data_IF_249822166123
#
_entry.id   IF_249822166123
#
_cell.length_a   1.000
_cell.length_b   1.000
_cell.length_c   1.000
_cell.angle_alpha   90.00
_cell.angle_beta   90.00
_cell.angle_gamma   90.00
#
_symmetry.space_group_name_H-M   'P 1'
#
loop_
_entity.id
_entity.type
_entity.pdbx_description
1 polymer ?
#
# COMPACT_ATOMS: atom_id res chain seq x y z
N UNK A 1 -18.67 0.63 -53.36
CA UNK A 1 -18.17 1.99 -51.83
C UNK A 1 -19.24 1.29 -50.94
N UNK A 2 -20.88 0.94 -51.42
CA UNK A 2 -21.84 0.38 -50.15
C UNK A 2 -21.70 -0.68 -49.23
N UNK A 3 -20.88 -1.74 -50.34
CA UNK A 3 -20.47 -2.78 -48.83
C UNK A 3 -19.32 -2.51 -48.02
N UNK A 4 -18.82 -2.06 -47.89
CA UNK A 4 -17.58 -1.10 -47.37
C UNK A 4 -18.04 -0.57 -45.96
N UNK A 5 -18.94 0.57 -46.47
CA UNK A 5 -19.60 1.32 -45.21
C UNK A 5 -21.01 0.51 -44.38
N UNK A 6 -21.34 -0.33 -44.65
CA UNK A 6 -22.05 -1.39 -43.92
C UNK A 6 -20.92 -2.28 -42.79
N UNK A 7 -19.95 -2.86 -44.03
CA UNK A 7 -18.70 -3.77 -42.75
C UNK A 7 -18.13 -2.38 -42.14
N UNK A 8 -17.72 -1.41 -42.44
CA UNK A 8 -17.59 -0.48 -41.09
C UNK A 8 -18.36 -0.13 -39.70
N UNK A 9 -19.83 0.02 -40.56
CA UNK A 9 -20.92 0.16 -39.23
C UNK A 9 -21.27 -0.87 -38.72
N UNK A 10 -20.95 -2.12 -39.13
CA UNK A 10 -21.22 -3.58 -38.17
C UNK A 10 -20.15 -3.70 -37.18
N UNK A 11 -18.69 -3.27 -37.59
CA UNK A 11 -17.79 -3.49 -36.83
C UNK A 11 -17.80 -2.12 -35.65
N UNK A 12 -18.23 -1.15 -36.08
CA UNK A 12 -17.65 0.24 -35.29
C UNK A 12 -19.12 -0.54 -34.11
N UNK A 13 -20.33 -0.81 -34.75
CA UNK A 13 -21.43 -1.49 -33.55
C UNK A 13 -21.39 -2.52 -33.15
N UNK A 14 -20.56 -3.50 -33.29
CA UNK A 14 -19.54 -4.64 -32.09
C UNK A 14 -18.58 -4.02 -31.51
N UNK A 15 -18.28 -2.44 -31.67
CA UNK A 15 -16.97 -2.36 -31.05
C UNK A 15 -18.10 -1.70 -30.07
N UNK A 16 -19.06 -0.46 -30.04
CA UNK A 16 -19.61 0.04 -29.16
C UNK A 16 -20.87 -0.90 -28.46
N UNK A 17 -21.03 -1.77 -28.47
CA UNK A 17 -21.80 -3.15 -28.36
C UNK A 17 -20.60 -3.65 -26.84
N UNK A 18 -19.57 -3.99 -27.60
CA UNK A 18 -18.63 -4.60 -26.54
C UNK A 18 -18.51 -3.61 -25.72
N UNK A 19 -17.83 -2.55 -26.14
CA UNK A 19 -17.85 -1.26 -25.39
C UNK A 19 -18.85 -0.88 -23.99
N UNK A 20 -19.99 -1.19 -24.44
CA UNK A 20 -21.15 -0.73 -23.68
C UNK A 20 -21.39 -1.77 -22.74
N UNK A 21 -21.59 -3.16 -23.40
CA UNK A 21 -20.73 -4.43 -22.67
C UNK A 21 -19.64 -4.41 -21.79
N UNK A 22 -18.70 -3.79 -21.64
CA UNK A 22 -17.18 -3.56 -20.54
C UNK A 22 -17.93 -2.62 -19.93
N UNK A 23 -18.81 -1.55 -20.15
CA UNK A 23 -19.14 -1.04 -19.04
C UNK A 23 -19.99 -1.10 -18.22
N UNK A 24 -21.16 -1.96 -18.29
CA UNK A 24 -22.28 -2.86 -18.03
C UNK A 24 -21.17 -3.66 -17.36
N UNK A 25 -20.01 -4.59 -17.18
CA UNK A 25 -19.38 -5.47 -16.97
C UNK A 25 -18.17 -4.78 -16.24
N UNK A 26 -18.23 -3.53 -15.61
CA UNK A 26 -16.40 -2.90 -15.03
C UNK A 26 -17.87 -2.08 -13.90
N UNK A 27 -19.02 -1.75 -14.64
CA UNK A 27 -19.67 -0.96 -13.30
C UNK A 27 -20.15 -2.31 -12.62
N UNK A 28 -20.56 -2.98 -13.35
CA UNK A 28 -21.93 -4.22 -12.27
C UNK A 28 -20.56 -5.20 -12.05
N UNK A 29 -19.82 -5.50 -12.99
CA UNK A 29 -18.93 -7.24 -12.99
C UNK A 29 -18.44 -7.45 -12.01
N UNK A 30 -18.03 -6.90 -10.87
CA UNK A 30 -17.00 -6.73 -10.24
C UNK A 30 -18.19 -8.28 -9.08
N UNK A 31 -19.42 -7.75 -9.10
CA UNK A 31 -20.40 -8.63 -8.26
C UNK A 31 -21.26 -9.64 -8.78
N UNK A 32 -21.41 -9.35 -10.53
CA UNK A 32 -22.20 -10.09 -11.20
C UNK A 32 -21.41 -11.25 -11.76
N UNK A 33 -19.89 -11.87 -11.98
CA UNK A 33 -18.71 -11.96 -12.04
C UNK A 33 -18.46 -13.30 -11.77
N UNK A 34 -18.84 -12.66 -9.92
CA UNK A 34 -18.20 -13.53 -9.35
C UNK A 34 -19.75 -14.98 -9.14
N UNK A 35 -20.84 -14.10 -9.45
CA UNK A 35 -22.01 -14.89 -9.56
C UNK A 35 -21.98 -16.17 -11.01
N UNK A 36 -21.77 -15.46 -12.03
CA UNK A 36 -21.65 -16.06 -13.18
C UNK A 36 -20.65 -17.43 -13.29
N UNK A 37 -19.22 -17.01 -12.97
CA UNK A 37 -18.44 -17.90 -13.53
C UNK A 37 -18.13 -18.64 -12.40
N UNK A 38 -18.56 -18.71 -10.98
CA UNK A 38 -18.37 -19.92 -9.96
C UNK A 38 -17.15 -19.70 -9.15
N UNK A 39 -16.28 -18.61 -9.51
CA UNK A 39 -15.14 -18.40 -9.18
C UNK A 39 -13.89 -18.95 -9.65
N UNK A 40 -14.01 -19.76 -10.62
CA UNK A 40 -12.82 -20.18 -11.34
C UNK A 40 -12.13 -19.84 -12.29
N UNK A 41 -10.85 -19.32 -10.98
CA UNK A 41 -9.38 -19.01 -11.99
C UNK A 41 -9.27 -18.59 -13.30
N UNK A 42 -9.26 -20.28 -13.84
CA UNK A 42 -8.94 -20.07 -14.93
C UNK A 42 -10.02 -19.50 -15.91
N UNK A 43 -11.04 -19.35 -15.77
CA UNK A 43 -12.18 -18.85 -17.04
C UNK A 43 -11.54 -17.36 -16.62
N UNK A 44 -11.40 -16.91 -15.52
CA UNK A 44 -10.95 -15.28 -15.37
C UNK A 44 -9.45 -14.86 -16.34
N UNK A 45 -8.83 -16.04 -16.50
CA UNK A 45 -7.44 -15.86 -17.50
C UNK A 45 -7.81 -15.52 -18.77
N UNK A 46 -8.47 -16.77 -19.32
CA UNK A 46 -9.41 -16.48 -20.48
C UNK A 46 -9.56 -15.67 -21.16
N UNK A 47 -10.97 -14.74 -20.47
CA UNK A 47 -11.54 -13.81 -20.46
C UNK A 47 -10.39 -12.59 -20.73
N UNK A 48 -9.77 -12.40 -19.63
CA UNK A 48 -8.91 -11.54 -19.65
C UNK A 48 -7.83 -11.51 -20.93
N UNK A 49 -7.38 -12.80 -21.05
CA UNK A 49 -6.66 -12.71 -22.76
C UNK A 49 -7.83 -12.32 -23.81
N UNK A 50 -9.07 -12.87 -23.68
CA UNK A 50 -9.58 -12.41 -24.54
C UNK A 50 -9.60 -10.55 -24.71
N UNK A 51 -9.72 -9.67 -23.35
CA UNK A 51 -10.29 -8.83 -23.33
C UNK A 51 -9.13 -7.69 -23.79
N UNK A 52 -8.12 -8.40 -23.93
CA UNK A 52 -6.80 -7.82 -24.18
C UNK A 52 -6.20 -7.06 -25.21
N UNK A 53 -7.29 -7.14 -26.74
CA UNK A 53 -7.87 -7.13 -27.78
C UNK A 53 -8.25 -5.19 -27.33
N UNK A 54 -8.66 -4.62 -26.36
CA UNK A 54 -8.57 -3.29 -25.95
C UNK A 54 -7.03 -2.72 -25.61
N UNK A 55 -5.93 -3.59 -25.58
CA UNK A 55 -4.88 -2.79 -25.14
C UNK A 55 -4.04 -2.59 -26.80
N UNK A 56 -4.71 -2.89 -27.64
CA UNK A 56 -4.20 -2.53 -29.12
C UNK A 56 -3.99 -1.35 -29.21
N UNK A 57 -4.75 0.02 -29.71
CA UNK A 57 -4.91 1.11 -29.95
C UNK A 57 -3.76 1.90 -28.47
N UNK A 58 -3.63 1.73 -27.55
CA UNK A 58 -2.85 2.02 -26.80
C UNK A 58 -1.22 1.54 -27.06
N UNK A 59 -1.00 0.38 -27.69
CA UNK A 59 0.05 -0.16 -27.90
C UNK A 59 0.60 0.40 -29.59
N UNK A 60 -0.57 0.87 -30.10
CA UNK A 60 0.13 1.73 -31.83
C UNK A 60 1.10 2.79 -30.94
N UNK A 61 -0.18 3.86 -30.16
CA UNK A 61 0.90 4.91 -29.16
C UNK A 61 2.12 4.62 -28.73
N UNK A 62 1.76 3.86 -27.49
CA UNK A 62 3.22 3.21 -26.83
C UNK A 62 4.02 3.03 -27.55
N UNK A 63 4.49 2.15 -28.49
CA UNK A 63 5.40 1.86 -28.93
C UNK A 63 6.07 3.29 -29.60
N UNK A 64 5.50 4.05 -29.88
CA UNK A 64 6.66 5.31 -30.36
C UNK A 64 7.37 5.95 -29.26
N UNK A 65 6.97 6.11 -28.23
CA UNK A 65 7.33 6.50 -26.63
C UNK A 65 8.26 5.86 -26.02
N UNK A 66 9.10 6.79 -25.54
CA UNK A 66 10.28 6.11 -25.15
C UNK A 66 9.98 6.23 -23.20
N UNK A 67 10.31 5.09 -22.68
CA UNK A 67 10.30 4.98 -21.30
C UNK A 67 11.81 5.81 -20.70
N UNK A 68 11.69 5.47 -19.48
CA UNK A 68 12.69 6.41 -18.88
C UNK A 68 12.71 5.54 -17.41
N UNK A 69 12.28 4.58 -17.47
CA UNK A 69 12.11 3.27 -15.85
C UNK A 69 13.48 2.58 -15.68
N UNK A 70 13.99 2.90 -14.83
CA UNK A 70 14.57 1.86 -14.23
C UNK A 70 15.19 0.66 -14.85
N UNK A 71 15.59 0.12 -14.96
CA UNK A 71 15.65 -1.58 -15.22
C UNK A 71 16.77 -2.26 -14.01
N UNK A 72 15.52 -3.42 -13.62
CA UNK A 72 16.18 -4.18 -12.90
C UNK A 72 16.19 -5.61 -13.50
N UNK A 73 17.52 -6.04 -13.35
CA UNK A 73 17.94 -7.41 -14.14
C UNK A 73 18.33 -8.00 -13.51
N UNK A 74 17.49 -9.36 -13.22
CA UNK A 74 17.83 -10.23 -12.06
C UNK A 74 17.84 -12.28 -12.83
N UNK A 75 19.09 -12.15 -12.82
CA UNK A 75 19.91 -13.76 -13.39
C UNK A 75 19.93 -14.85 -12.06
N UNK A 76 18.83 -15.51 -12.40
CA UNK A 76 18.14 -16.58 -11.43
C UNK A 76 19.11 -17.67 -12.09
N UNK A 77 19.88 -19.19 -11.30
CA UNK A 77 20.10 -20.50 -12.02
C UNK A 77 18.73 -20.86 -12.75
N UNK A 78 18.54 -21.69 -13.60
CA UNK A 78 17.66 -22.09 -14.27
C UNK A 78 16.56 -23.42 -13.27
N UNK A 79 17.38 -24.17 -12.73
CA UNK A 79 16.92 -25.12 -11.42
C UNK A 79 16.95 -24.17 -10.30
N UNK A 80 16.85 -23.30 -10.04
CA UNK A 80 16.88 -22.47 -8.53
C UNK A 80 15.30 -21.93 -8.92
N UNK A 81 14.82 -21.38 -10.30
CA UNK A 81 13.70 -20.55 -10.90
C UNK A 81 13.03 -21.94 -11.21
N UNK A 82 13.55 -23.10 -11.29
CA UNK A 82 12.24 -23.81 -11.41
C UNK A 82 11.85 -24.71 -9.90
N UNK A 83 12.54 -24.58 -9.46
CA UNK A 83 12.12 -24.95 -8.27
C UNK A 83 11.56 -23.89 -6.97
N UNK A 84 11.36 -22.46 -7.44
CA UNK A 84 10.47 -21.49 -7.05
C UNK A 84 9.32 -21.35 -7.93
N UNK A 85 9.21 -21.93 -9.19
CA UNK A 85 7.74 -22.06 -9.41
C UNK A 85 7.25 -23.73 -9.38
N UNK A 86 7.74 -24.44 -8.81
CA UNK A 86 7.06 -25.04 -8.66
C UNK A 86 7.17 -25.64 -6.87
N UNK A 87 7.36 -25.22 -6.10
CA UNK A 87 7.90 -24.93 -4.76
C UNK A 87 6.03 -23.48 -4.46
N UNK A 88 5.22 -23.87 -4.63
CA UNK A 88 4.15 -23.08 -5.03
C UNK A 88 3.02 -23.86 -4.39
N UNK A 89 1.91 -23.24 -3.47
CA UNK A 89 0.21 -23.91 -3.09
C UNK A 89 -0.31 -24.26 -4.39
N UNK A 90 -1.09 -25.67 -4.96
CA UNK A 90 -2.09 -25.64 -5.57
C UNK A 90 -3.09 -24.63 -5.46
N UNK A 91 -3.62 -24.17 -4.13
CA UNK A 91 -4.74 -23.22 -4.06
C UNK A 91 -4.00 -22.54 -2.69
N UNK A 92 -4.98 -21.82 -2.42
CA UNK A 92 -4.77 -21.15 -1.15
C UNK A 92 -3.84 -19.77 -0.96
N UNK A 93 -3.36 -19.49 0.37
CA UNK A 93 -2.33 -18.52 0.54
C UNK A 93 -1.05 -18.97 0.39
N UNK A 94 0.01 -17.79 0.05
CA UNK A 94 1.60 -18.36 0.27
C UNK A 94 1.95 -18.61 1.86
N UNK A 95 1.86 -19.49 2.38
CA UNK A 95 2.55 -19.50 3.64
C UNK A 95 3.83 -19.61 4.20
N UNK A 96 5.04 -19.35 4.86
CA UNK A 96 5.80 -19.50 5.13
C UNK A 96 6.65 -20.62 4.24
N UNK A 97 6.36 -21.53 4.68
CA UNK A 97 6.61 -22.82 4.08
C UNK A 97 7.37 -22.87 2.80
N UNK A 98 5.85 -22.09 1.76
CA UNK A 98 6.75 -22.11 0.36
C UNK A 98 7.23 -20.55 0.37
N UNK A 99 7.84 -20.07 1.19
CA UNK A 99 8.27 -18.25 1.16
C UNK A 99 9.84 -18.75 0.98
N UNK A 100 10.16 -19.53 0.14
CA UNK A 100 11.97 -20.19 -0.05
C UNK A 100 12.83 -19.06 -0.77
N UNK A 101 14.03 -18.69 -0.16
CA UNK A 101 14.98 -18.22 -1.12
C UNK A 101 15.93 -18.77 -2.02
N UNK A 102 16.45 -18.33 -2.98
CA UNK A 102 17.33 -18.84 -3.64
C UNK A 102 18.14 -17.76 -4.15
N UNK A 103 19.43 -18.31 -4.41
CA UNK A 103 20.56 -17.04 -4.97
C UNK A 103 20.43 -16.70 -6.38
N UNK A 104 20.81 -15.45 -6.42
CA UNK A 104 20.76 -14.51 -7.74
C UNK A 104 21.68 -13.69 -7.74
N UNK A 105 21.81 -12.98 -8.85
CA UNK A 105 22.66 -11.94 -9.54
C UNK A 105 21.65 -10.40 -9.45
N UNK A 106 21.18 -9.44 -9.02
CA UNK A 106 21.15 -8.45 -9.18
C UNK A 106 21.58 -7.60 -10.15
N UNK A 107 21.43 -7.24 -11.32
CA UNK A 107 22.43 -6.34 -12.06
C UNK A 107 21.66 -4.99 -12.23
N UNK A 108 22.36 -3.88 -11.85
CA UNK A 108 21.91 -2.32 -12.06
C UNK A 108 23.10 -1.60 -12.32
N UNK A 109 22.83 -0.55 -13.57
CA UNK A 109 23.61 0.51 -13.93
C UNK A 109 24.69 0.01 -14.50
N UNK A 110 25.00 -1.49 -15.05
CA UNK A 110 26.33 -2.16 -15.56
C UNK A 110 26.81 -2.67 -14.63
N UNK A 111 26.57 -2.95 -12.94
CA UNK A 111 27.04 -3.49 -12.36
C UNK A 111 26.31 -4.75 -11.70
N UNK A 112 26.84 -5.92 -11.19
CA UNK A 112 26.24 -7.00 -10.20
C UNK A 112 26.10 -7.19 -9.39
N UNK A 113 25.38 -7.80 -8.58
CA UNK A 113 25.53 -7.68 -7.04
C UNK A 113 25.10 -9.24 -6.75
N UNK A 114 24.92 -9.38 -5.61
CA UNK A 114 25.01 -10.76 -4.89
C UNK A 114 23.67 -10.72 -4.30
N UNK A 115 22.36 -11.33 -4.53
CA UNK A 115 21.56 -11.23 -4.07
C UNK A 115 20.61 -12.52 -3.76
N UNK A 116 19.69 -13.08 -2.23
CA UNK A 116 18.90 -13.78 -2.57
C UNK A 116 17.17 -13.41 -2.50
N UNK A 117 16.38 -14.19 -3.91
CA UNK A 117 15.44 -13.52 -4.22
C UNK A 117 14.23 -15.02 -3.94
N UNK A 118 12.95 -14.19 -3.76
CA UNK A 118 11.53 -14.98 -3.40
C UNK A 118 10.70 -14.39 -3.89
N UNK A 119 9.36 -15.63 -4.24
CA UNK A 119 8.23 -14.76 -4.42
C UNK A 119 7.56 -14.23 -3.17
N UNK A 120 6.87 -13.58 -3.15
CA UNK A 120 6.82 -12.45 -2.27
C UNK A 120 4.70 -12.35 -2.31
N UNK A 121 4.26 -11.55 -0.80
CA UNK A 121 2.48 -11.89 -1.08
C UNK A 121 1.84 -12.77 -0.73
N UNK A 122 0.82 -12.89 -0.12
CA UNK A 122 -0.04 -14.35 0.21
C UNK A 122 -0.88 -14.77 -1.02
N UNK A 123 -1.67 -13.50 -1.23
CA UNK A 123 -2.73 -14.02 -1.99
C UNK A 123 -2.57 -14.47 -3.69
N UNK A 124 -3.32 -15.41 -4.49
CA UNK A 124 -2.69 -16.07 -5.48
C UNK A 124 -1.84 -15.15 -6.23
N UNK A 125 -2.46 -13.84 -6.91
CA UNK A 125 -2.39 -12.96 -7.77
C UNK A 125 -0.86 -12.60 -8.05
N UNK A 126 -0.10 -12.41 -6.72
CA UNK A 126 1.32 -12.08 -6.80
C UNK A 126 2.11 -13.72 -7.16
N UNK A 127 1.71 -14.74 -7.27
CA UNK A 127 2.33 -16.18 -7.31
C UNK A 127 1.96 -17.25 -8.16
N UNK A 128 0.71 -16.95 -8.62
CA UNK A 128 0.36 -18.06 -9.58
C UNK A 128 0.50 -18.00 -10.89
N UNK A 129 0.44 -16.47 -11.42
CA UNK A 129 0.38 -16.11 -12.87
C UNK A 129 1.87 -15.83 -13.33
N UNK A 130 2.21 -15.69 -14.61
CA UNK A 130 3.17 -15.39 -15.35
C UNK A 130 3.88 -14.11 -14.69
N UNK A 131 3.54 -13.26 -14.47
CA UNK A 131 3.79 -11.90 -13.59
C UNK A 131 3.73 -12.00 -12.06
N UNK A 132 4.80 -12.34 -11.26
CA UNK A 132 4.78 -12.69 -9.92
C UNK A 132 5.61 -11.53 -9.23
N UNK A 133 5.18 -11.06 -7.81
CA UNK A 133 5.92 -10.09 -7.15
C UNK A 133 7.09 -10.56 -6.64
N UNK A 134 8.42 -10.24 -6.44
CA UNK A 134 9.67 -10.55 -5.84
C UNK A 134 9.74 -9.90 -4.38
N UNK A 135 10.43 -10.67 -3.92
CA UNK A 135 11.61 -9.97 -2.64
C UNK A 135 13.16 -10.24 -3.06
N UNK A 136 13.58 -8.93 -2.47
CA UNK A 136 14.96 -9.17 -3.19
C UNK A 136 15.88 -8.83 -1.68
N UNK A 137 16.52 -9.55 -1.64
CA UNK A 137 17.73 -9.12 -0.31
C UNK A 137 19.36 -9.09 -0.69
N UNK A 138 20.17 -8.08 -0.32
CA UNK A 138 21.22 -7.43 -1.13
C UNK A 138 22.14 -7.97 0.81
N UNK A 139 23.05 -9.17 -0.05
CA UNK A 139 24.09 -9.80 0.79
C UNK A 139 25.26 -8.74 1.18
N UNK A 140 25.05 -7.78 1.05
CA UNK A 140 26.51 -6.56 0.85
C UNK A 140 25.99 -5.01 0.31
N UNK A 141 26.64 -4.77 -0.94
CA UNK A 141 26.19 -3.40 -1.03
C UNK A 141 24.90 -3.39 -1.81
N UNK A 142 24.44 -2.43 -1.09
CA UNK A 142 22.83 -1.58 -1.75
C UNK A 142 22.61 -0.76 -2.68
N UNK A 143 23.06 -1.31 -3.80
CA UNK A 143 22.92 -0.33 -5.01
C UNK A 143 21.70 0.61 -5.40
N UNK A 144 20.53 -0.08 -5.07
CA UNK A 144 19.26 0.87 -5.03
C UNK A 144 19.14 1.90 -3.63
N UNK A 145 19.96 2.85 -3.51
CA UNK A 145 19.70 4.09 -2.64
C UNK A 145 19.76 3.48 -0.81
N UNK A 146 20.96 2.72 -1.22
CA UNK A 146 21.13 2.21 0.24
C UNK A 146 20.03 0.93 0.99
N UNK A 147 19.20 0.92 0.13
CA UNK A 147 18.00 -0.34 0.35
C UNK A 147 18.41 -1.57 0.51
N UNK A 148 18.76 -2.39 2.12
CA UNK A 148 19.28 -3.59 1.95
C UNK A 148 17.97 -4.67 1.28
N UNK A 149 16.62 -4.23 1.10
CA UNK A 149 15.75 -5.45 1.21
C UNK A 149 14.52 -4.80 0.04
N UNK A 150 14.46 -5.00 -0.96
CA UNK A 150 13.66 -4.55 -1.83
C UNK A 150 12.27 -5.69 -2.07
N UNK A 151 10.99 -4.72 -2.12
CA UNK A 151 10.15 -5.81 -2.48
C UNK A 151 9.78 -5.01 -4.34
N UNK A 152 9.77 -6.05 -5.31
CA UNK A 152 9.00 -5.62 -6.13
C UNK A 152 7.79 -6.24 -6.27
N UNK A 153 6.39 -5.45 -6.60
CA UNK A 153 5.04 -5.65 -6.16
C UNK A 153 4.34 -4.83 -7.51
N UNK A 154 3.55 -6.29 -7.81
CA UNK A 154 2.74 -5.94 -8.87
C UNK A 154 2.14 -4.12 -8.68
N UNK A 155 1.82 -3.27 -9.74
CA UNK A 155 0.96 -2.02 -9.33
C UNK A 155 -0.12 -2.07 -9.27
N UNK A 156 -0.65 -3.36 -10.16
CA UNK A 156 -2.43 -3.34 -9.88
C UNK A 156 -2.52 -3.83 -8.14
N UNK A 157 -1.74 -4.21 -7.43
CA UNK A 157 -1.65 -4.67 -5.79
C UNK A 157 -2.02 -3.76 -5.12
N UNK A 158 -1.56 -2.76 -5.64
CA UNK A 158 -0.88 -1.26 -4.63
C UNK A 158 -2.22 -0.20 -5.51
N UNK A 159 -2.56 -0.49 -6.01
CA UNK A 159 -4.26 0.19 -6.94
C UNK A 159 -3.53 1.33 -8.16
N UNK A 160 -2.08 0.65 -8.69
CA UNK A 160 -1.31 1.49 -9.05
C UNK A 160 -0.40 2.54 -8.19
N UNK A 161 -0.90 3.96 -7.80
CA UNK A 161 0.00 5.04 -7.06
C UNK A 161 -0.73 4.73 -5.71
N UNK A 162 -1.62 4.79 -5.50
CA UNK A 162 -2.01 4.70 -3.94
C UNK A 162 -1.08 4.73 -2.77
N UNK A 163 -0.62 3.23 -3.16
CA UNK A 163 0.58 3.61 -1.93
C UNK A 163 1.87 4.27 -2.14
N UNK A 164 2.06 4.82 -3.28
CA UNK A 164 3.31 5.49 -3.87
C UNK A 164 3.05 7.20 -2.91
N UNK A 165 1.56 7.30 -3.48
CA UNK A 165 1.02 8.82 -2.83
C UNK A 165 0.79 8.79 -1.18
N UNK A 166 0.74 7.34 -1.01
CA UNK A 166 0.46 6.98 0.29
C UNK A 166 1.50 7.75 1.20
N UNK A 167 2.72 7.02 0.62
CA UNK A 167 4.17 6.98 1.45
C UNK A 167 4.62 8.25 1.17
N UNK A 168 4.30 9.33 0.08
CA UNK A 168 4.28 10.82 -0.26
C UNK A 168 3.90 11.50 0.76
N UNK A 169 2.71 11.50 1.42
CA UNK A 169 1.94 12.15 2.39
C UNK A 169 2.33 11.92 3.68
N UNK A 170 2.56 10.34 4.18
CA UNK A 170 3.29 9.97 4.98
C UNK A 170 4.76 10.74 5.45
N UNK A 171 5.73 11.20 4.04
CA UNK A 171 6.72 11.73 4.33
C UNK A 171 6.74 13.19 4.69
N UNK A 172 5.27 14.04 4.26
CA UNK A 172 5.07 15.10 4.43
C UNK A 172 4.56 16.06 5.37
N UNK A 173 3.78 14.68 6.27
CA UNK A 173 3.38 14.81 7.97
C UNK A 173 4.65 14.03 8.41
N UNK A 174 5.77 14.23 8.12
CA UNK A 174 6.86 13.65 8.72
C UNK A 174 6.75 12.44 10.33
N UNK A 175 6.15 11.61 8.99
CA UNK A 175 6.19 10.17 9.86
C UNK A 175 7.15 9.42 8.83
N UNK A 176 7.60 7.99 9.63
CA UNK A 176 7.84 7.09 8.51
C UNK A 176 7.78 7.00 7.16
N UNK A 177 8.63 6.56 6.55
CA UNK A 177 8.03 6.02 5.16
C UNK A 177 9.31 5.50 4.27
N UNK A 178 8.89 4.32 3.38
CA UNK A 178 9.41 3.29 2.61
C UNK A 178 9.83 4.18 1.45
N UNK A 179 11.12 4.49 1.04
CA UNK A 179 11.60 4.47 -0.12
C UNK A 179 11.14 3.47 -1.40
N UNK A 180 10.34 4.68 -2.24
CA UNK A 180 9.82 3.65 -3.47
C UNK A 180 9.98 4.51 -4.99
N UNK A 181 9.71 3.53 -6.02
CA UNK A 181 9.80 3.97 -7.37
C UNK A 181 9.05 2.71 -8.08
N UNK A 182 9.11 3.43 -9.40
CA UNK A 182 8.17 2.37 -10.61
C UNK A 182 9.72 1.76 -11.29
N UNK A 183 9.84 0.43 -11.55
CA UNK A 183 10.88 0.06 -12.31
C UNK A 183 10.66 -0.92 -13.56
N UNK A 184 11.34 -1.42 -14.19
CA UNK A 184 11.21 -2.13 -15.53
C UNK A 184 11.98 -3.44 -14.94
N UNK A 185 11.73 -4.84 -14.84
CA UNK A 185 12.56 -5.94 -14.45
C UNK A 185 12.45 -6.99 -15.34
N UNK A 186 13.73 -7.64 -15.99
CA UNK A 186 14.14 -8.57 -16.52
C UNK A 186 14.56 -9.71 -15.73
N UNK A 187 14.03 -11.19 -15.95
CA UNK A 187 14.40 -11.79 -15.58
C UNK A 187 15.10 -13.17 -16.25
N UNK A 188 16.29 -13.92 -16.37
CA UNK A 188 17.36 -14.32 -17.14
C UNK A 188 16.82 -13.67 -18.33
N UNK A 189 17.04 -12.52 -18.53
CA UNK A 189 17.22 -11.61 -20.14
C UNK A 189 15.34 -11.33 -20.46
N UNK A 190 14.56 -11.82 -19.91
CA UNK A 190 12.97 -11.94 -20.34
C UNK A 190 12.46 -10.92 -19.46
N UNK A 191 11.30 -9.66 -20.62
CA UNK A 191 11.02 -8.62 -20.02
C UNK A 191 9.69 -8.90 -19.40
N UNK A 192 9.91 -8.91 -17.62
CA UNK A 192 8.42 -8.68 -16.88
C UNK A 192 7.58 -7.90 -16.87
N UNK A 193 7.51 -6.70 -17.25
CA UNK A 193 6.91 -5.47 -17.07
C UNK A 193 7.51 -4.73 -16.11
N UNK A 194 6.27 -4.06 -15.94
CA UNK A 194 7.11 -2.80 -14.40
C UNK A 194 6.52 -3.62 -13.33
N UNK A 195 6.79 -2.53 -12.11
CA UNK A 195 6.88 -3.16 -10.87
C UNK A 195 7.05 -1.62 -9.83
N UNK A 196 5.78 -2.00 -9.35
CA UNK A 196 6.24 -0.88 -7.94
C UNK A 196 7.44 -1.62 -6.90
N UNK A 197 8.46 -0.48 -6.57
CA UNK A 197 9.47 -1.50 -6.46
C UNK A 197 9.57 -0.39 -4.38
N UNK A 198 9.74 -1.25 -3.99
CA UNK A 198 9.63 -0.54 -2.29
C UNK A 198 10.28 -1.04 -1.62
N UNK A 199 10.86 -0.60 -0.65
CA UNK A 199 11.73 -0.64 0.73
C UNK A 199 11.27 -1.87 1.30
N UNK A 200 11.91 -2.50 2.12
CA UNK A 200 11.15 -3.37 2.75
C UNK A 200 11.70 -2.92 4.05
N UNK A 201 11.20 -3.27 5.86
CA UNK A 201 11.12 -3.21 6.98
C UNK A 201 12.56 -4.07 7.02
N UNK A 202 13.47 -2.94 7.57
CA UNK A 202 14.79 -3.47 7.89
C UNK A 202 15.44 -2.38 9.06
N UNK A 203 16.39 -2.96 9.68
CA UNK A 203 17.89 -2.17 10.08
C UNK A 203 17.75 -0.74 9.22
N UNK A 204 18.11 -1.01 8.30
CA UNK A 204 18.82 0.24 7.50
C UNK A 204 17.59 1.19 7.02
N UNK A 205 16.46 0.86 6.67
CA UNK A 205 15.07 1.14 6.87
C UNK A 205 15.02 2.58 8.05
N UNK A 206 15.41 2.21 9.30
CA UNK A 206 15.30 2.17 10.20
C UNK A 206 15.96 3.91 10.46
N UNK A 207 17.36 3.44 9.92
CA UNK A 207 18.50 4.57 9.60
C UNK A 207 17.95 5.31 9.22
N UNK A 208 17.42 5.00 7.57
CA UNK A 208 17.64 6.13 6.79
C UNK A 208 15.83 7.09 7.35
N UNK A 209 15.04 6.65 7.96
CA UNK A 209 14.00 7.23 8.84
C UNK A 209 14.75 8.25 9.93
N UNK A 210 15.93 8.29 10.46
CA UNK A 210 16.37 8.75 12.14
C UNK A 210 16.06 8.18 13.10
N UNK A 211 15.85 6.41 12.95
CA UNK A 211 15.65 5.40 14.08
C UNK A 211 16.96 4.77 14.49
N UNK A 212 17.10 4.64 15.67
CA UNK A 212 18.01 4.02 16.03
C UNK A 212 17.74 2.30 15.49
N UNK A 213 18.95 1.31 15.24
CA UNK A 213 18.62 0.00 13.93
C UNK A 213 18.46 -1.27 15.17
N UNK A 214 19.04 -0.71 16.92
CA UNK A 214 19.15 -1.74 17.45
C UNK A 214 17.69 -1.41 18.12
N UNK A 215 16.70 -2.00 17.80
CA UNK A 215 14.93 -1.52 18.40
C UNK A 215 14.18 -2.65 18.04
N UNK A 216 12.87 -2.93 18.56
CA UNK A 216 11.75 -3.30 18.02
C UNK A 216 11.28 -3.12 16.89
N UNK A 217 10.92 -3.61 15.56
CA UNK A 217 10.20 -3.22 14.57
C UNK A 217 8.76 -4.14 14.43
N UNK A 218 7.65 -3.85 14.82
CA UNK A 218 6.74 -4.99 14.35
C UNK A 218 6.03 -4.89 12.89
N UNK A 219 5.40 -6.11 13.09
CA UNK A 219 4.24 -6.38 11.92
C UNK A 219 3.36 -7.61 11.91
N UNK A 220 2.20 -7.52 11.02
CA UNK A 220 1.65 -8.63 11.42
C UNK A 220 2.02 -9.84 10.81
N UNK A 221 2.15 -10.85 11.56
CA UNK A 221 2.10 -12.41 11.76
C UNK A 221 1.64 -12.65 10.41
N UNK A 222 2.36 -13.78 9.55
CA UNK A 222 1.44 -14.37 8.42
C UNK A 222 1.62 -15.86 8.54
N UNK A 223 0.19 -16.85 7.93
CA UNK A 223 0.32 -17.75 7.55
C UNK A 223 -0.94 -18.50 8.77
N UNK A 224 -0.73 -19.45 9.31
CA UNK A 224 -1.23 -20.18 10.66
C UNK A 224 -1.78 -19.21 11.88
N UNK A 225 -0.94 -18.13 11.59
CA UNK A 225 -1.07 -17.39 13.09
C UNK A 225 -1.99 -16.26 12.47
N UNK A 226 -2.83 -16.20 11.79
CA UNK A 226 -3.82 -15.13 11.47
C UNK A 226 -4.99 -15.23 12.07
N UNK A 227 -4.94 -13.92 13.13
CA UNK A 227 -5.81 -13.70 13.58
C UNK A 227 -7.37 -12.94 13.50
N UNK A 228 -8.26 -13.52 13.70
CA UNK A 228 -9.60 -12.59 13.61
C UNK A 228 -9.16 -11.29 14.49
N UNK A 229 -8.28 -10.75 15.54
CA UNK A 229 -7.94 -9.76 16.02
C UNK A 229 -6.61 -9.97 16.50
N UNK A 230 -5.87 -8.84 15.79
CA UNK A 230 -4.46 -8.75 15.94
C UNK A 230 -4.08 -8.55 17.08
N UNK A 231 -4.68 -7.61 17.90
CA UNK A 231 -4.43 -6.78 18.72
C UNK A 231 -4.90 -7.71 20.02
N UNK A 232 -5.59 -8.92 20.19
CA UNK A 232 -6.05 -9.58 21.17
C UNK A 232 -4.52 -10.02 21.79
N UNK A 233 -3.06 -10.05 21.45
CA UNK A 233 -2.23 -10.34 21.96
C UNK A 233 -0.85 -10.11 21.29
N UNK A 234 0.52 -9.93 21.58
CA UNK A 234 1.48 -9.97 20.93
C UNK A 234 2.29 -10.78 20.01
N UNK A 235 1.14 -12.27 20.30
CA UNK A 235 1.97 -13.28 19.80
C UNK A 235 1.59 -12.88 18.34
N UNK A 236 0.96 -12.52 17.67
CA UNK A 236 -0.01 -11.88 16.36
C UNK A 236 1.03 -11.14 15.52
N UNK A 237 1.94 -10.36 16.51
CA UNK A 237 2.67 -9.46 15.43
C UNK A 237 4.46 -10.04 15.88
N UNK A 238 5.10 -10.31 14.46
CA UNK A 238 6.05 -10.89 14.21
C UNK A 238 7.46 -9.67 14.18
N UNK A 239 8.25 -9.95 14.67
CA UNK A 239 9.56 -9.02 14.57
C UNK A 239 9.92 -8.81 13.07
N UNK A 240 10.69 -7.44 12.58
CA UNK A 240 11.34 -7.75 11.29
C UNK A 240 13.03 -6.94 12.35
N UNK A 241 12.72 -6.14 12.70
CA UNK A 241 14.27 -5.79 13.77
C UNK A 241 13.65 -6.33 15.20
N UNK A 242 14.67 -7.04 15.64
CA UNK A 242 14.70 -7.29 17.32
C UNK A 242 16.02 -6.37 17.99
N UNK A 243 15.40 -6.14 19.19
CA UNK A 243 16.34 -5.11 20.05
C UNK A 243 17.30 -6.30 20.75
N UNK A 244 18.70 -6.00 20.14
CA UNK A 244 19.70 -7.10 20.70
C UNK A 244 20.25 -7.39 22.02
N UNK A 245 19.93 -7.00 22.63
CA UNK A 245 19.78 -6.61 24.61
C UNK A 245 19.35 -7.32 24.82
N UNK A 246 17.92 -7.88 24.33
CA UNK A 246 16.44 -8.43 24.66
C UNK A 246 16.45 -10.16 24.42
N UNK A 247 15.94 -10.57 24.46
CA UNK A 247 15.26 -12.24 23.96
C UNK A 247 14.49 -11.89 23.21
N UNK A 248 15.02 -12.54 21.47
CA UNK A 248 14.19 -12.24 20.01
C UNK A 248 12.51 -12.15 20.49
N UNK A 249 11.91 -13.38 21.52
CA UNK A 249 10.58 -12.90 21.98
C UNK A 249 9.84 -12.05 23.03
N UNK A 250 10.85 -10.95 23.20
CA UNK A 250 10.30 -10.52 24.15
C UNK A 250 10.26 -9.51 23.67
N UNK A 251 8.15 -9.20 23.57
CA UNK A 251 7.77 -8.20 23.07
C UNK A 251 6.80 -7.18 24.52
N UNK A 252 7.44 -6.73 25.80
CA UNK A 252 7.15 -6.17 26.62
C UNK A 252 6.21 -4.85 26.25
N UNK A 253 7.31 -3.99 25.74
CA UNK A 253 6.72 -3.16 25.19
C UNK A 253 5.72 -2.76 24.45
N UNK A 254 4.74 -3.75 23.10
CA UNK A 254 3.84 -4.09 22.51
C UNK A 254 2.95 -4.46 23.71
N UNK A 255 3.27 -5.69 24.59
CA UNK A 255 2.24 -6.04 25.29
C UNK A 255 1.51 -5.04 26.10
N UNK A 256 2.58 -4.29 27.21
CA UNK A 256 2.14 -3.09 27.70
C UNK A 256 1.03 -1.93 26.88
N UNK A 257 1.08 -1.80 25.48
CA UNK A 257 -0.04 -1.07 24.78
C UNK A 257 -0.94 -2.02 24.82
N UNK A 258 -1.03 -3.35 24.45
CA UNK A 258 -2.29 -4.29 24.13
C UNK A 258 -3.30 -4.20 25.77
N UNK A 259 -2.46 -4.43 27.34
CA UNK A 259 -2.75 -4.04 28.42
C UNK A 259 -3.64 -2.94 28.24
N UNK A 260 -3.32 -1.58 28.05
CA UNK A 260 -4.15 -0.43 28.05
C UNK A 260 -5.28 -0.19 26.94
N UNK A 261 -5.28 -1.15 26.12
CA UNK A 261 -6.91 -1.21 25.31
C UNK A 261 -7.54 -2.48 25.96
N UNK A 262 -7.26 -2.84 27.14
CA UNK A 262 -8.59 -3.55 27.68
C UNK A 262 -8.93 -2.66 29.04
N UNK A 263 -8.22 -1.80 29.11
CA UNK A 263 -8.68 -1.00 30.45
C UNK A 263 -9.82 -0.53 30.38
N UNK A 264 -10.29 0.46 31.45
CA UNK A 264 -11.17 1.46 31.07
C UNK A 264 -10.94 2.81 30.82
N UNK A 265 -11.41 3.46 30.53
CA UNK A 265 -11.04 4.78 29.52
C UNK A 265 -9.77 5.91 30.47
N UNK A 266 -10.70 5.78 31.53
CA UNK A 266 -9.75 7.10 32.74
C UNK A 266 -8.20 6.37 32.60
N UNK A 267 -8.30 4.85 32.87
CA UNK A 267 -7.01 4.42 33.23
C UNK A 267 -6.36 4.10 32.21
N UNK A 268 -6.87 4.13 30.94
CA UNK A 268 -6.59 3.60 29.66
C UNK A 268 -5.65 5.48 29.30
N UNK A 269 -6.32 6.48 29.08
CA UNK A 269 -5.63 7.46 28.87
C UNK A 269 -4.74 8.23 29.49
N UNK A 270 -4.42 7.50 30.78
CA UNK A 270 -3.53 7.96 31.84
C UNK A 270 -2.14 6.99 31.43
N UNK A 271 -2.62 5.97 30.76
CA UNK A 271 -1.35 5.32 31.06
C UNK A 271 -0.94 4.84 29.28
N UNK A 272 -1.62 5.17 28.64
CA UNK A 272 -1.19 5.37 26.54
C UNK A 272 -0.15 6.41 26.17
N UNK A 273 0.15 7.17 27.23
CA UNK A 273 1.06 8.27 26.86
C UNK A 273 1.92 7.33 27.22
N UNK A 274 2.58 6.96 28.21
CA UNK A 274 3.42 6.50 28.11
C UNK A 274 4.35 5.25 27.47
N UNK A 275 3.39 4.49 26.47
CA UNK A 275 4.04 3.79 25.72
C UNK A 275 3.68 3.96 24.66
N UNK A 276 2.74 4.75 23.81
CA UNK A 276 2.19 5.28 23.01
C UNK A 276 2.56 6.87 22.83
N UNK A 277 3.44 7.16 21.33
CA UNK A 277 3.52 8.18 21.05
C UNK A 277 2.31 8.96 20.22
N UNK A 278 1.74 9.64 21.30
CA UNK A 278 -0.09 10.19 21.01
C UNK A 278 0.57 11.08 19.89
N UNK A 279 1.25 12.15 19.92
CA UNK A 279 1.08 13.02 18.74
C UNK A 279 1.38 12.57 17.41
N UNK A 280 2.77 11.38 17.40
CA UNK A 280 2.52 10.71 16.38
C UNK A 280 1.79 9.67 15.94
N UNK A 281 0.93 9.10 16.76
CA UNK A 281 0.00 8.11 16.54
C UNK A 281 -1.67 9.23 15.87
N UNK A 282 -1.84 10.32 16.41
CA UNK A 282 -2.76 11.22 15.23
C UNK A 282 -2.31 11.88 14.40
N UNK A 283 -1.25 11.78 14.04
CA UNK A 283 -0.55 12.22 12.93
C UNK A 283 -0.46 11.20 11.89
N UNK A 284 -0.81 9.46 12.28
CA UNK A 284 -0.38 8.81 11.75
C UNK A 284 -1.85 8.76 11.52
N UNK A 285 -2.74 8.66 12.38
CA UNK A 285 -4.34 8.65 12.18
C UNK A 285 -4.80 9.97 10.84
N UNK A 286 -4.32 10.64 10.65
CA UNK A 286 -4.42 11.63 10.23
C UNK A 286 -4.38 11.37 8.77
N UNK A 287 -2.95 11.16 8.34
CA UNK A 287 -2.37 10.35 7.11
C UNK A 287 -3.40 9.58 6.58
N UNK A 288 -3.79 8.64 7.20
CA UNK A 288 -5.01 7.47 7.01
C UNK A 288 -6.13 8.14 6.66
N UNK A 289 -6.82 9.46 7.13
CA UNK A 289 -7.89 10.23 6.84
C UNK A 289 -7.48 10.97 5.50
N UNK A 290 -6.49 11.52 5.48
CA UNK A 290 -6.22 12.17 3.77
C UNK A 290 -6.53 11.10 3.02
N UNK A 291 -6.31 10.39 2.94
CA UNK A 291 -6.46 9.31 1.84
C UNK A 291 -7.60 8.52 1.93
N UNK A 292 -8.20 8.96 3.45
CA UNK A 292 -9.55 7.99 3.29
C UNK A 292 -9.37 6.27 3.45
N UNK A 293 -8.06 6.59 3.69
CA UNK A 293 -7.40 4.96 4.04
C UNK A 293 -7.75 3.90 5.28
N UNK A 294 -8.42 3.14 5.15
CA UNK A 294 -9.03 2.31 6.32
C UNK A 294 -8.46 0.54 6.09
N UNK A 295 -7.56 0.51 5.46
CA UNK A 295 -6.49 -0.76 6.09
C UNK A 295 -5.91 -1.01 6.53
N UNK A 296 -5.28 -0.47 7.58
CA UNK A 296 -4.82 -0.28 9.22
C UNK A 296 -6.01 -0.62 9.93
N UNK A 297 -6.90 -2.09 10.09
CA UNK A 297 -8.29 -2.79 10.83
C UNK A 297 -7.46 -3.18 11.60
N UNK A 298 -8.58 -4.33 12.21
CA UNK A 298 -8.34 -4.80 13.39
C UNK A 298 -7.25 -5.95 13.45
N UNK A 299 -7.68 -6.55 12.22
CA UNK A 299 -6.80 -7.90 11.44
C UNK A 299 -5.52 -7.66 10.92
N UNK A 300 -5.13 -6.55 9.78
CA UNK A 300 -4.05 -6.47 9.22
C UNK A 300 -3.48 -5.58 9.42
N UNK A 301 -2.39 -5.05 8.78
CA UNK A 301 -1.46 -4.01 8.03
C UNK A 301 -1.09 -2.95 9.80
N UNK A 302 -0.92 -3.45 11.06
CA UNK A 302 -0.45 -2.60 11.72
C UNK A 302 1.11 -3.20 11.58
N UNK A 303 1.87 -2.03 11.64
CA UNK A 303 3.82 -2.30 11.69
C UNK A 303 3.71 -0.97 13.05
N UNK A 304 4.54 -1.24 13.51
CA UNK A 304 5.10 -0.17 14.82
C UNK A 304 6.53 -0.64 15.14
N UNK A 305 7.22 0.76 15.45
CA UNK A 305 8.70 0.34 15.99
C UNK A 305 8.66 1.19 17.28
N UNK A 306 9.49 0.66 18.19
CA UNK A 306 10.02 0.78 19.71
C UNK A 306 11.11 2.13 19.52
N UNK A 307 10.82 3.73 19.27
CA UNK A 307 11.62 4.54 19.38
C UNK A 307 12.55 4.62 20.49
N UNK A 308 13.31 4.39 21.04
CA UNK A 308 14.40 4.21 21.82
C UNK A 308 14.36 5.75 22.28
N UNK A 309 14.87 6.78 21.83
CA UNK A 309 15.12 8.31 22.09
C UNK A 309 13.48 8.81 22.96
N UNK A 310 12.67 8.39 22.81
CA UNK A 310 11.15 8.54 23.83
C UNK A 310 10.94 7.58 24.69
N UNK A 311 11.17 6.38 24.48
CA UNK A 311 10.58 4.55 25.03
C UNK A 311 9.86 4.93 24.63
N UNK A 312 9.12 5.12 23.67
CA UNK A 312 7.37 4.78 23.34
C UNK A 312 7.22 4.19 21.62
N UNK A 313 6.06 3.66 21.21
CA UNK A 313 5.73 3.23 20.17
C UNK A 313 5.34 4.12 19.46
N UNK A 314 5.40 3.88 18.01
CA UNK A 314 5.56 4.75 17.15
C UNK A 314 4.19 3.68 15.82
N UNK A 315 3.78 4.34 15.17
CA UNK A 315 2.59 3.42 13.53
C UNK A 315 3.28 3.96 12.90
N UNK A 316 3.57 2.70 11.91
CA UNK A 316 3.79 3.10 10.60
C UNK A 316 3.09 2.91 9.51
N UNK A 317 2.89 3.97 8.33
CA UNK A 317 2.04 3.62 7.32
C UNK A 317 2.57 2.68 6.38
N UNK A 318 1.88 1.75 6.12
CA UNK A 318 2.05 0.48 5.02
C UNK A 318 0.60 0.35 4.32
N UNK A 319 0.60 -0.43 3.40
CA UNK A 319 -0.50 -0.61 2.39
C UNK A 319 -1.58 0.02 2.66
N UNK A 320 -1.35 1.25 1.76
CA UNK A 320 -2.67 2.23 1.89
C UNK A 320 -3.00 1.55 0.54
N UNK A 321 -4.53 2.08 0.81
CA UNK A 321 -5.47 1.94 -0.33
C UNK A 321 -6.23 3.13 0.07
N UNK A 322 -6.20 3.97 -0.98
CA UNK A 322 -7.18 5.00 -1.14
C UNK A 322 -8.44 5.02 -1.79
N UNK A 323 -9.37 5.71 -1.04
CA UNK A 323 -10.87 4.99 -1.21
C UNK A 323 -11.72 6.54 -1.49
N UNK A 324 -12.89 6.34 -2.21
CA UNK A 324 -13.86 7.16 -2.67
C UNK A 324 -14.20 8.03 -1.46
N UNK A 325 -14.15 9.30 -0.98
CA UNK A 325 -14.69 9.91 0.38
C UNK A 325 -15.97 9.51 0.34
N UNK A 326 -16.92 10.08 -0.78
CA UNK A 326 -17.97 9.72 -0.61
C UNK A 326 -18.87 9.03 0.24
N UNK A 327 -18.24 7.82 0.37
CA UNK A 327 -18.85 6.97 0.54
C UNK A 327 -18.75 6.95 2.69
N UNK A 328 -17.68 7.78 3.21
CA UNK A 328 -17.19 7.57 4.00
C UNK A 328 -17.41 8.55 5.11
N UNK A 329 -17.40 8.82 6.69
CA UNK A 329 -16.84 9.97 7.64
C UNK A 329 -16.37 10.39 8.35
N UNK A 330 -15.25 11.29 8.38
CA UNK A 330 -14.49 12.03 8.48
C UNK A 330 -14.33 11.52 10.21
N UNK A 331 -15.28 11.41 11.08
CA UNK A 331 -16.21 11.37 12.26
C UNK A 331 -16.05 9.45 12.67
N UNK A 332 -16.36 8.96 12.03
CA UNK A 332 -17.05 7.55 11.93
C UNK A 332 -14.98 6.73 12.56
N UNK A 333 -15.26 6.14 13.49
CA UNK A 333 -14.09 5.52 14.54
C UNK A 333 -14.52 4.35 14.20
N UNK A 334 -15.61 3.53 14.11
CA UNK A 334 -15.20 2.35 14.15
C UNK A 334 -15.19 1.46 13.02
N UNK A 335 -14.75 2.31 11.97
CA UNK A 335 -13.70 1.55 10.68
C UNK A 335 -12.22 1.13 10.86
N UNK A 336 -11.73 1.96 12.40
CA UNK A 336 -10.28 1.85 12.55
C UNK A 336 -10.05 0.67 13.70
N UNK A 337 -8.48 0.52 13.61
CA UNK A 337 -7.98 -0.65 14.55
C UNK A 337 -8.90 -0.05 15.85
N UNK A 338 -8.56 -1.11 16.62
CA UNK A 338 -8.59 -1.37 18.41
C UNK A 338 -7.69 0.46 19.16
N UNK A 339 -6.74 0.13 18.93
CA UNK A 339 -5.87 1.61 19.43
C UNK A 339 -6.54 2.51 18.82
N UNK A 340 -6.57 3.17 17.84
CA UNK A 340 -7.48 4.31 17.31
C UNK A 340 -8.86 4.53 17.91
N UNK A 341 -9.78 3.25 17.91
CA UNK A 341 -10.78 3.45 18.67
C UNK A 341 -10.43 3.69 19.89
N UNK A 342 -9.82 3.13 20.89
CA UNK A 342 -9.37 3.96 22.32
C UNK A 342 -8.57 4.97 22.52
N UNK A 343 -8.02 5.39 21.52
CA UNK A 343 -7.32 6.31 21.40
C UNK A 343 -8.31 7.74 20.76
N UNK A 344 -9.35 8.16 20.22
CA UNK A 344 -10.11 8.81 19.37
C UNK A 344 -11.03 8.88 20.55
N UNK A 345 -11.59 7.55 21.53
CA UNK A 345 -12.47 7.96 22.48
C UNK A 345 -12.20 9.24 23.15
N UNK A 346 -11.09 9.66 23.55
CA UNK A 346 -10.26 10.93 24.12
C UNK A 346 -11.02 12.19 23.69
N UNK A 347 -12.07 12.96 23.80
CA UNK A 347 -12.34 14.04 22.99
C UNK A 347 -11.07 15.46 22.91
N UNK A 348 -9.91 15.27 23.68
CA UNK A 348 -9.09 16.31 23.69
C UNK A 348 -8.22 15.66 22.49
N UNK A 349 -7.73 14.06 22.13
CA UNK A 349 -7.11 13.67 21.57
C UNK A 349 -7.74 13.89 19.58
N UNK A 350 -9.05 13.33 20.06
CA UNK A 350 -9.97 13.55 18.79
C UNK A 350 -10.05 15.04 18.45
N UNK A 351 -9.78 16.42 19.22
CA UNK A 351 -9.73 17.29 18.72
C UNK A 351 -8.44 17.77 17.96
N UNK A 352 -7.18 17.75 18.50
CA UNK A 352 -5.71 17.51 17.88
C UNK A 352 -5.70 16.40 16.98
N UNK A 353 -6.24 15.29 16.98
CA UNK A 353 -6.48 14.99 15.14
C UNK A 353 -7.24 16.04 14.24
N UNK A 354 -7.80 16.42 14.66
CA UNK A 354 -9.13 17.28 14.01
C UNK A 354 -8.24 18.49 13.51
N UNK A 355 -7.39 19.04 14.37
CA UNK A 355 -6.12 20.26 14.10
C UNK A 355 -5.24 20.03 13.39
N UNK A 356 -5.11 18.69 12.98
CA UNK A 356 -3.80 18.52 12.15
C UNK A 356 -4.58 18.42 10.74
N UNK A 357 -5.76 17.77 10.85
CA UNK A 357 -6.58 17.10 9.57
C UNK A 357 -6.92 18.61 9.00
N UNK A 358 -7.31 19.65 9.66
CA UNK A 358 -7.59 21.16 9.54
C UNK A 358 -6.50 21.95 8.54
N UNK A 359 -5.40 21.87 9.23
CA UNK A 359 -3.69 22.37 9.18
C UNK A 359 -3.58 21.81 8.00
N UNK A 360 -3.67 20.19 7.50
CA UNK A 360 -3.06 19.87 6.51
C UNK A 360 -4.42 20.47 5.26
N UNK A 361 -5.35 20.17 5.43
CA UNK A 361 -6.40 20.60 4.43
C UNK A 361 -6.69 21.97 4.11
N UNK A 362 -5.98 22.84 5.00
CA UNK A 362 -6.44 24.61 5.09
C UNK A 362 -5.14 25.16 4.11
N UNK A 363 -3.87 24.14 4.07
CA UNK A 363 -3.02 24.62 3.41
C UNK A 363 -2.92 23.90 1.93
N UNK A 364 -3.36 24.89 0.94
CA UNK A 364 -3.91 24.34 -0.44
C UNK A 364 -2.32 23.54 -1.34
N UNK A 365 -1.19 23.77 -1.16
CA UNK A 365 -0.28 23.34 -1.40
C UNK A 365 0.02 21.78 -1.41
N UNK A 366 -0.50 21.61 -0.18
CA UNK A 366 -0.28 19.78 0.38
C UNK A 366 -1.49 19.02 -0.98
N UNK A 367 -2.47 19.57 -1.35
CA UNK A 367 -3.39 18.91 -2.11
C UNK A 367 -2.48 19.72 -3.66
N UNK A 368 -2.10 20.63 -4.21
CA UNK A 368 -1.35 20.78 -5.49
C UNK A 368 -0.29 19.94 -5.24
N UNK A 369 0.86 19.94 -4.40
CA UNK A 369 2.19 19.34 -4.47
C UNK A 369 1.46 17.35 -4.91
N UNK A 370 0.31 16.85 -3.81
CA UNK A 370 0.24 15.66 -3.80
C UNK A 370 -0.60 15.35 -5.47
N UNK A 371 -1.40 15.94 -5.53
CA UNK A 371 -1.97 15.55 -6.64
C UNK A 371 -0.76 15.96 -8.37
N UNK A 372 0.25 17.43 -7.82
CA UNK A 372 1.27 16.91 -8.74
C UNK A 372 1.77 15.82 -8.96
N UNK A 373 2.22 15.29 -7.53
CA UNK A 373 3.03 14.26 -7.17
C UNK A 373 2.57 13.06 -8.33
N UNK A 374 0.74 12.47 -8.01
CA UNK A 374 0.57 11.55 -8.59
C UNK A 374 0.30 11.61 -10.40
N UNK A 375 -0.03 13.00 -10.35
CA UNK A 375 0.22 13.23 -11.73
C UNK A 375 1.36 13.30 -12.54
N UNK A 376 2.84 13.38 -11.79
CA UNK A 376 4.01 12.64 -12.64
C UNK A 376 4.31 11.52 -12.51
N UNK A 377 4.16 10.76 -11.55
CA UNK A 377 3.48 9.12 -11.57
C UNK A 377 3.22 8.39 -12.84
N UNK A 378 1.76 9.19 -13.06
CA UNK A 378 1.51 8.85 -14.39
C UNK A 378 2.06 9.12 -15.24
N UNK A 379 2.74 9.64 -15.33
CA UNK A 379 3.61 10.70 -16.90
C UNK A 379 4.53 10.01 -17.30
N UNK A 380 5.31 9.65 -15.79
CA UNK A 380 7.18 9.18 -16.45
C UNK A 380 6.21 7.49 -16.31
N UNK A 381 5.42 6.86 -16.11
CA UNK A 381 4.79 5.27 -16.04
C UNK A 381 4.29 5.07 -16.82
N UNK A 382 3.08 5.66 -17.62
CA UNK A 382 2.27 5.08 -18.13
C UNK A 382 2.66 4.69 -19.34
N UNK A 383 3.61 4.94 -20.09
CA UNK A 383 3.55 4.24 -21.93
C UNK A 383 4.80 3.05 -21.41
N UNK A 384 5.26 2.83 -20.45
CA UNK A 384 6.00 1.89 -19.86
C UNK A 384 5.04 0.17 -19.59
N UNK A 385 3.86 1.33 -18.40
CA UNK A 385 2.80 -0.06 -18.16
C UNK A 385 1.80 0.05 -19.40
N UNK A 386 1.58 0.62 -20.17
CA UNK A 386 1.01 0.36 -21.78
C UNK A 386 2.11 -0.71 -22.59
N UNK A 387 3.10 -0.78 -22.36
CA UNK A 387 3.72 -2.02 -23.67
C UNK A 387 4.37 -3.15 -22.74
N UNK A 388 3.27 -3.23 -21.16
CA UNK A 388 4.00 -4.41 -20.51
C UNK A 388 2.72 -5.62 -21.09
N UNK A 389 3.75 -6.16 -21.54
CA UNK A 389 2.72 -7.51 -22.13
C UNK A 389 2.24 -8.46 -21.16
N UNK A 390 2.58 -8.37 -19.61
CA UNK A 390 2.77 -9.60 -19.21
C UNK A 390 2.00 -9.37 -17.97
N UNK A 391 1.21 -8.09 -17.92
CA UNK A 391 0.46 -8.02 -17.09
C UNK A 391 -1.07 -8.40 -17.17
N UNK A 392 -1.75 -8.26 -15.85
CA UNK A 392 -3.36 -9.11 -16.29
C UNK A 392 -4.38 -7.88 -16.15
N UNK A 393 -4.02 -6.74 -16.03
CA UNK A 393 -5.21 -5.72 -15.94
C UNK A 393 -5.06 -5.19 -17.47
N UNK A 394 -6.23 -3.94 -18.07
CA UNK A 394 -6.19 -3.51 -19.25
C UNK A 394 -5.25 -2.03 -19.14
N UNK A 395 -4.98 -1.24 -20.18
CA UNK A 395 -4.67 -0.27 -19.91
C UNK A 395 -5.16 1.17 -19.53
N UNK A 396 -6.45 0.53 -19.91
CA UNK A 396 -7.77 1.29 -19.64
C UNK A 396 -7.93 1.50 -17.81
N UNK A 397 -7.92 0.21 -17.57
CA UNK A 397 -7.94 0.06 -15.60
C UNK A 397 -7.01 0.94 -15.14
N UNK A 398 -5.80 1.47 -15.37
CA UNK A 398 -4.49 2.23 -15.35
C UNK A 398 -5.14 3.68 -15.46
N UNK A 399 -5.98 3.81 -16.75
CA UNK A 399 -6.62 5.38 -16.29
C UNK A 399 -7.49 5.70 -16.00
N UNK A 400 -8.37 4.90 -15.82
CA UNK A 400 -9.34 5.41 -15.16
C UNK A 400 -9.00 5.28 -13.72
N UNK A 401 -8.36 4.30 -12.91
CA UNK A 401 -7.88 4.27 -11.68
C UNK A 401 -6.89 5.57 -11.25
N UNK A 402 -5.95 6.59 -12.02
CA UNK A 402 -5.76 7.39 -12.27
C UNK A 402 -6.47 8.82 -11.93
N UNK A 403 -7.75 8.95 -12.70
CA UNK A 403 -8.55 9.37 -12.76
C UNK A 403 -9.51 9.64 -11.58
N UNK A 404 -9.70 8.65 -10.82
CA UNK A 404 -10.55 8.07 -9.65
C UNK A 404 -9.57 8.87 -8.89
N UNK A 405 -7.90 8.39 -8.33
CA UNK A 405 -7.23 8.75 -7.82
C UNK A 405 -6.95 10.13 -7.21
N UNK A 406 -7.40 10.78 -8.47
CA UNK A 406 -7.01 12.24 -8.71
C UNK A 406 -8.12 12.64 -8.25
N UNK A 407 -9.35 12.81 -8.66
CA UNK A 407 -10.07 13.38 -8.29
C UNK A 407 -11.17 12.87 -6.65
N UNK A 408 -10.44 11.94 -5.98
CA UNK A 408 -10.55 11.41 -4.48
C UNK A 408 -9.88 12.09 -4.13
N UNK A 409 -8.00 12.45 -4.39
CA UNK A 409 -7.49 13.70 -3.35
C UNK A 409 -8.04 15.32 -3.39
N UNK A 410 -8.97 15.25 -4.53
CA UNK A 410 -9.22 16.64 -5.04
C UNK A 410 -10.94 16.49 -3.56
N UNK A 411 -11.34 15.64 -3.77
CA UNK A 411 -12.70 16.30 -3.12
C UNK A 411 -12.53 15.83 -1.95
N UNK A 412 -11.50 14.81 -1.52
CA UNK A 412 -11.12 14.29 0.13
C UNK A 412 -10.82 15.29 0.93
N UNK A 413 -9.90 16.28 0.22
CA UNK A 413 -9.19 17.22 0.79
C UNK A 413 -10.44 18.63 1.42
N UNK A 414 -11.46 19.05 0.44
CA UNK A 414 -12.55 19.90 0.43
C UNK A 414 -13.04 19.35 1.81
N UNK A 415 -13.66 17.92 1.56
CA UNK A 415 -14.26 16.95 2.42
C UNK A 415 -13.68 17.28 4.18
N UNK A 416 -12.58 16.92 3.87
CA UNK A 416 -11.93 16.79 5.04
C UNK A 416 -12.18 18.40 5.92
N UNK A 417 -11.87 19.66 4.77
CA UNK A 417 -11.75 20.74 5.62
C UNK A 417 -13.07 21.20 6.32
N UNK A 418 -13.79 20.86 5.60
CA UNK A 418 -15.23 21.21 6.14
C UNK A 418 -15.77 20.63 7.03
N UNK A 419 -15.49 19.12 7.04
CA UNK A 419 -16.18 18.33 8.44
C UNK A 419 -15.01 18.47 9.64
N UNK A 420 -14.04 19.20 9.35
CA UNK A 420 -13.04 19.40 10.39
C UNK A 420 -13.12 21.14 11.28
N UNK A 421 -13.49 21.88 10.09
CA UNK A 421 -13.65 23.08 10.70
C UNK A 421 -14.25 23.05 11.76
N UNK A 422 -16.00 22.80 11.45
CA UNK A 422 -16.83 22.87 13.14
C UNK A 422 -16.43 21.84 13.88
N UNK A 423 -15.61 20.83 13.63
CA UNK A 423 -15.04 19.97 15.02
C UNK A 423 -14.42 20.54 15.42
N UNK A 424 -13.34 21.45 15.11
CA UNK A 424 -11.87 22.37 15.96
C UNK A 424 -12.46 23.65 16.70
N UNK A 425 -13.33 24.06 15.66
CA UNK A 425 -14.41 25.28 16.71
C UNK A 425 -14.83 25.31 17.87
N UNK A 426 -15.78 23.91 18.27
CA UNK A 426 -16.63 23.46 19.15
C UNK A 426 -15.69 23.07 20.14
N UNK A 427 -14.61 22.68 19.71
CA UNK A 427 -13.36 22.45 21.01
C UNK A 427 -12.83 23.80 21.75
N UNK A 428 -12.27 24.40 20.79
CA UNK A 428 -11.77 25.82 21.44
C UNK A 428 -12.93 26.61 21.70
N UNK A 429 -14.49 26.63 21.59
CA UNK A 429 -15.23 26.99 22.48
C UNK A 429 -15.43 26.51 24.11
N UNK A 430 -15.38 25.21 24.44
CA UNK A 430 -15.31 24.08 25.07
C UNK A 430 -14.08 24.29 26.45
N UNK A 431 -12.79 24.31 25.74
CA UNK A 431 -11.10 24.55 26.06
C UNK A 431 -11.74 26.13 27.11
N UNK A 432 -12.02 27.10 25.77
CA UNK A 432 -12.17 28.73 26.96
C UNK A 432 -13.68 28.72 28.15
N UNK A 433 -13.91 27.46 28.02
CA UNK A 433 -15.46 27.25 29.21
C UNK A 433 -14.59 27.22 30.38
N UNK A 434 -14.04 25.88 30.21
CA UNK A 434 -13.15 25.22 31.12
C UNK A 434 -12.51 25.48 32.03
N UNK A 435 -11.88 27.02 31.72
CA UNK A 435 -10.86 27.68 31.84
C UNK A 435 -11.85 28.77 32.33
N UNK A 436 -12.87 29.52 31.88
CA UNK A 436 -13.40 30.49 32.58
C UNK A 436 -14.67 29.58 33.86
N UNK A 437 -14.38 28.90 34.26
CA UNK A 437 -14.72 28.18 35.61
C UNK A 437 -13.71 27.74 36.43
N UNK A 438 -12.70 26.97 36.24
CA UNK A 438 -11.49 27.10 37.20
C UNK A 438 -10.94 28.87 37.72
N UNK A 439 -11.30 29.90 36.93
CA UNK A 439 -11.11 30.97 38.18
C UNK A 439 -12.47 31.04 38.48
#
# INVERSE_FOLDING_TARGET
>A
MKLWIIAAGSVLLVGLFCLGLYFHLTITGARLFDRITGGSEPTRQALVQLMKVYDLPYLLVAWAQKDQLPEYNLVIDPADLNFLNTNLPQSGLLTEAYKQFVPAEFMFEGKSYPVKVRYRGDKPNHWKFKKKSWRIVFGGETPVKGIARLNLILPEDRDFYSEAVGLFVAKRLGLFWLRNDFVKLKVNGKSMGVYFAVEQWSQEALVNNGFNPDTNLYGEASGEEFAENLYASSKFFKKYVSYSRLPEDNKEDLDKLLIYLTMDDKEAFKGLPEVLDINKFLTWQAHSQVLFNYNPGMTHNANLVMNRDTGKLEFLPWDVAMRNPDGYSIHETGLYNPVAQKVLANPAWLCQRDKILLDYSSNSQNLIETVAYLDSLYQQTRWAIYQDGQKLFLNLDLDIRYRMLRSWLIKGHEKIKQATLESVRRCQESELSTYQRSD
#
